data_IF_644717819112
#
_entry.id   IF_644717819112
#
_cell.length_a   1.000
_cell.length_b   1.000
_cell.length_c   1.000
_cell.angle_alpha   90.00
_cell.angle_beta   90.00
_cell.angle_gamma   90.00
#
_symmetry.space_group_name_H-M   'P 1'
#
loop_
_entity.id
_entity.type
_entity.pdbx_description
1 polymer ?
#
# COMPACT_ATOMS: atom_id res chain seq x y z
N UNK A 1 -21.81 -0.03 7.08
CA UNK A 1 -21.45 -1.56 6.92
C UNK A 1 -20.20 -1.30 5.31
N UNK A 2 -21.28 -0.83 4.44
CA UNK A 2 -20.37 -0.56 3.06
C UNK A 2 -19.28 0.50 3.29
N UNK A 3 -18.97 1.60 3.53
CA UNK A 3 -18.44 2.98 3.47
C UNK A 3 -17.44 2.05 4.68
N UNK A 4 -17.21 1.71 5.74
CA UNK A 4 -16.46 0.76 6.47
C UNK A 4 -15.67 -0.05 5.60
N UNK A 5 -15.84 -1.07 5.42
CA UNK A 5 -15.59 -2.20 4.35
C UNK A 5 -14.69 -1.26 3.16
N UNK A 6 -15.22 -0.72 2.54
CA UNK A 6 -14.49 0.39 1.32
C UNK A 6 -13.27 1.19 1.75
N UNK A 7 -13.33 1.41 3.32
CA UNK A 7 -12.54 2.27 3.89
C UNK A 7 -11.52 1.58 4.30
N UNK A 8 -11.22 -0.15 4.44
CA UNK A 8 -10.60 -0.91 4.51
C UNK A 8 -9.91 -1.23 3.25
N UNK A 9 -10.10 -1.32 2.48
CA UNK A 9 -9.95 -1.92 1.18
C UNK A 9 -8.12 -1.38 0.81
N UNK A 10 -7.78 -0.25 0.99
CA UNK A 10 -6.88 0.07 0.82
C UNK A 10 -5.49 -0.29 1.70
N UNK A 11 -5.92 -0.63 2.95
CA UNK A 11 -4.84 -0.80 3.99
C UNK A 11 -5.06 -2.04 3.64
N UNK A 12 -5.92 -3.16 3.51
CA UNK A 12 -5.91 -4.40 3.27
C UNK A 12 -5.24 -4.62 2.13
N UNK A 13 -4.90 -3.92 0.92
CA UNK A 13 -4.37 -3.89 -0.11
C UNK A 13 -2.29 -3.87 -0.17
N UNK A 14 -2.55 -2.57 0.66
CA UNK A 14 -1.13 -2.38 1.02
C UNK A 14 -0.25 -3.38 1.54
N UNK A 15 -1.23 -4.20 3.11
CA UNK A 15 -0.51 -5.22 3.70
C UNK A 15 -0.78 -6.61 3.22
N UNK A 16 -1.41 -6.74 2.28
CA UNK A 16 -1.26 -8.26 1.11
C UNK A 16 0.27 -7.67 -0.06
N UNK A 17 0.36 -5.98 -0.07
CA UNK A 17 1.74 -6.15 -0.98
C UNK A 17 2.82 -6.01 -0.05
N UNK A 18 3.02 -5.51 1.00
CA UNK A 18 3.73 -5.98 1.97
C UNK A 18 3.81 -7.48 2.94
N UNK A 19 3.23 -8.28 2.56
CA UNK A 19 3.31 -9.51 2.80
C UNK A 19 4.28 -10.29 2.14
N UNK A 20 3.93 -9.82 0.57
CA UNK A 20 4.85 -10.68 -0.57
C UNK A 20 6.67 -9.94 0.14
N UNK A 21 6.53 -8.63 -0.23
CA UNK A 21 8.16 -8.54 0.50
C UNK A 21 8.70 -9.09 2.02
N UNK A 22 7.61 -9.06 2.84
CA UNK A 22 8.27 -9.66 4.13
C UNK A 22 8.95 -11.38 3.95
N UNK A 23 7.96 -11.97 2.96
CA UNK A 23 8.36 -13.29 2.40
C UNK A 23 9.61 -13.41 1.37
N UNK A 24 9.84 -12.69 1.18
CA UNK A 24 11.02 -12.57 -0.10
C UNK A 24 12.15 -11.88 1.19
N UNK A 25 11.89 -11.54 2.17
CA UNK A 25 12.96 -10.75 3.26
C UNK A 25 13.24 -9.72 3.03
N UNK A 26 12.53 -8.84 2.13
CA UNK A 26 13.44 -7.43 1.27
C UNK A 26 11.68 -6.50 1.70
N UNK A 27 12.21 -6.20 2.53
CA UNK A 27 10.80 -5.30 3.59
C UNK A 27 10.23 -4.44 2.23
N UNK A 28 9.07 -3.89 2.26
CA UNK A 28 8.80 -2.86 1.59
C UNK A 28 8.20 -1.35 2.11
N UNK A 29 9.10 -0.86 3.01
CA UNK A 29 8.77 0.05 3.88
C UNK A 29 8.92 1.58 2.93
N UNK A 30 8.90 1.73 1.88
CA UNK A 30 8.55 2.44 0.68
C UNK A 30 6.65 2.63 0.71
N UNK A 31 6.39 1.58 1.35
CA UNK A 31 4.97 1.53 0.72
C UNK A 31 4.24 2.85 0.85
N UNK A 32 4.44 3.61 2.39
CA UNK A 32 3.13 4.50 2.57
C UNK A 32 3.96 6.09 1.34
N UNK A 33 4.96 6.25 0.93
CA UNK A 33 5.25 7.39 -0.29
C UNK A 33 4.54 6.84 -1.52
N UNK A 34 4.61 5.41 -1.43
CA UNK A 34 4.62 4.81 -3.14
C UNK A 34 3.04 4.86 -2.96
N UNK A 35 1.91 4.43 -1.79
CA UNK A 35 0.34 4.93 -1.97
C UNK A 35 0.19 6.43 -2.48
N UNK A 36 0.91 7.34 -1.62
CA UNK A 36 0.18 8.76 -1.67
C UNK A 36 1.41 9.17 -3.59
N UNK A 37 2.52 8.57 -4.16
CA UNK A 37 2.19 8.87 -5.32
C UNK A 37 1.50 8.37 -6.53
N UNK A 38 0.99 6.86 -5.85
CA UNK A 38 0.15 6.56 -6.90
C UNK A 38 -1.37 6.65 -6.67
N UNK A 39 -1.59 7.64 -5.32
CA UNK A 39 -2.40 8.28 -5.50
C UNK A 39 -2.60 9.61 -6.06
N UNK A 40 -1.35 10.89 -6.56
CA UNK A 40 -1.18 11.31 -7.53
C UNK A 40 -1.21 10.93 -9.10
N UNK A 41 -0.80 10.18 -9.33
CA UNK A 41 -1.18 9.22 -10.22
C UNK A 41 -2.22 9.17 -10.92
N UNK A 42 -2.79 8.63 -10.27
CA UNK A 42 -4.55 8.24 -10.83
C UNK A 42 -4.81 9.72 -10.93
N UNK A 43 -4.54 10.51 -9.99
CA UNK A 43 -5.41 12.15 -10.32
C UNK A 43 -4.63 12.46 -12.01
N UNK A 44 -3.70 12.41 -12.06
CA UNK A 44 -3.13 12.70 -13.17
C UNK A 44 -3.56 12.39 -14.24
N UNK A 45 -3.49 10.88 -14.25
CA UNK A 45 -3.81 10.22 -15.46
C UNK A 45 -4.96 10.22 -15.55
N UNK A 46 -6.20 10.32 -14.62
CA UNK A 46 -7.50 10.38 -14.34
C UNK A 46 -8.10 11.72 -15.19
N UNK A 47 -7.23 12.39 -15.10
CA UNK A 47 -7.47 14.34 -15.87
C UNK A 47 -7.14 14.27 -16.85
N UNK A 48 -5.80 13.77 -17.45
CA UNK A 48 -5.31 13.70 -18.48
C UNK A 48 -6.00 12.29 -19.79
N UNK A 49 -6.65 11.22 -19.18
CA UNK A 49 -6.91 10.24 -20.17
C UNK A 49 -8.78 10.83 -20.04
N UNK A 50 -9.61 11.22 -19.05
CA UNK A 50 -10.81 11.68 -18.95
C UNK A 50 -11.26 10.33 -18.65
N UNK A 51 -10.63 9.17 -18.13
CA UNK A 51 -10.88 7.98 -17.68
C UNK A 51 -10.30 7.44 -16.28
N UNK A 52 -10.98 7.03 -14.99
CA UNK A 52 -10.76 6.34 -13.83
C UNK A 52 -10.19 5.17 -13.94
N UNK A 53 -10.87 4.16 -15.10
CA UNK A 53 -10.03 2.79 -14.72
C UNK A 53 -8.67 2.79 -16.16
N UNK A 54 -8.45 3.86 -16.46
CA UNK A 54 -7.24 3.72 -17.73
C UNK A 54 -6.77 4.44 -16.49
N UNK A 55 -6.74 5.22 -15.56
CA UNK A 55 -5.65 5.85 -14.50
C UNK A 55 -5.03 5.03 -13.57
N UNK A 56 -6.28 4.19 -13.44
CA UNK A 56 -5.74 3.26 -12.17
C UNK A 56 -4.81 2.05 -12.47
N UNK A 57 -5.22 1.39 -13.97
CA UNK A 57 -4.95 0.71 -14.72
C UNK A 57 -3.10 1.22 -14.69
N UNK A 58 -2.83 2.46 -15.65
CA UNK A 58 -1.78 3.18 -16.05
C UNK A 58 -0.80 3.52 -14.53
N UNK A 59 -1.60 3.88 -13.78
CA UNK A 59 -0.86 4.00 -12.38
C UNK A 59 -0.08 2.54 -11.49
N UNK A 60 -1.10 1.88 -11.67
CA UNK A 60 -0.60 0.26 -11.38
C UNK A 60 0.79 0.12 -12.66
N UNK A 61 0.58 -0.07 -13.48
CA UNK A 61 1.62 -0.50 -14.40
C UNK A 61 3.03 0.43 -14.09
N UNK A 62 2.67 1.71 -14.03
CA UNK A 62 3.93 2.73 -13.83
C UNK A 62 4.29 2.00 -12.29
N UNK A 63 3.91 2.04 -11.11
CA UNK A 63 3.88 1.72 -9.83
C UNK A 63 4.78 0.26 -9.57
N UNK A 64 4.53 -0.65 -10.62
CA UNK A 64 4.98 -1.98 -10.68
C UNK A 64 6.14 -1.76 -11.48
N UNK A 65 6.31 -1.10 -12.45
CA UNK A 65 7.67 -0.78 -13.30
C UNK A 65 8.45 -0.18 -12.32
N UNK A 66 8.61 1.37 -11.56
CA UNK A 66 9.24 1.32 -10.97
C UNK A 66 9.58 0.52 -9.67
N UNK A 67 8.83 -0.03 -9.33
CA UNK A 67 9.10 -1.30 -8.12
C UNK A 67 10.58 -2.50 -8.64
N UNK A 68 10.48 -2.45 -9.87
CA UNK A 68 11.23 -3.56 -10.47
C UNK A 68 12.02 -2.92 -10.89
N UNK A 69 12.28 -1.73 -11.05
CA UNK A 69 13.48 -1.18 -11.55
C UNK A 69 14.50 -1.07 -10.57
N UNK A 70 13.68 -0.04 -9.60
CA UNK A 70 14.61 -0.02 -8.13
C UNK A 70 15.29 -1.18 -7.61
N UNK A 71 14.25 -2.16 -7.52
CA UNK A 71 14.55 -3.32 -6.77
C UNK A 71 15.76 -4.35 -7.76
N UNK A 72 15.57 -3.90 -8.69
CA UNK A 72 16.73 -4.66 -9.96
C UNK A 72 17.75 -3.66 -9.66
N UNK A 73 18.01 -2.54 -9.33
CA UNK A 73 19.03 -2.08 -9.19
C UNK A 73 19.58 -1.78 -7.69
N UNK A 74 19.46 -2.06 -6.75
CA UNK A 74 19.70 -2.57 -5.23
C UNK A 74 20.21 -3.98 -5.44
N UNK A 75 19.53 -4.90 -6.06
CA UNK A 75 20.15 -6.16 -6.19
C UNK A 75 21.22 -5.88 -6.53
N UNK A 76 21.70 -5.75 -7.86
CA UNK A 76 22.81 -5.24 -9.08
C UNK A 76 24.16 -4.44 -8.39
N UNK A 77 23.70 -3.65 -7.92
CA UNK A 77 24.70 -3.14 -6.61
C UNK A 77 25.12 -3.97 -5.12
N UNK A 78 24.21 -4.85 -5.16
CA UNK A 78 24.22 -5.44 -3.82
C UNK A 78 23.83 -4.54 -2.44
N UNK A 79 23.27 -3.48 -2.96
CA UNK A 79 22.95 -2.49 -1.94
C UNK A 79 22.41 -3.30 -0.77
N UNK A 80 22.02 -2.46 0.75
CA UNK A 80 20.83 -2.77 1.68
C UNK A 80 19.69 -2.79 1.22
N UNK A 81 18.24 -4.08 1.32
CA UNK A 81 16.81 -3.30 0.36
C UNK A 81 16.48 -2.48 1.82
N UNK A 82 16.88 -2.62 3.15
CA UNK A 82 15.57 -2.06 3.73
C UNK A 82 16.41 -0.58 3.90
N UNK A 83 17.92 -0.22 3.92
CA UNK A 83 18.15 1.45 3.77
C UNK A 83 17.66 2.05 2.15
N UNK A 84 17.10 0.95 0.95
CA UNK A 84 17.02 1.46 -0.09
C UNK A 84 15.58 1.47 -0.08
N UNK A 85 14.80 0.57 0.48
CA UNK A 85 13.65 0.93 0.68
C UNK A 85 13.46 2.09 1.54
N UNK A 86 13.75 3.16 2.86
CA UNK A 86 13.13 3.93 3.03
C UNK A 86 14.09 4.97 2.20
N UNK A 87 14.62 4.92 1.80
CA UNK A 87 15.65 6.21 0.73
C UNK A 87 14.41 6.44 -0.37
N UNK A 88 13.64 5.41 -0.96
CA UNK A 88 12.84 5.07 -1.57
C UNK A 88 11.03 5.80 -1.37
N UNK A 89 10.76 5.32 0.13
CA UNK A 89 9.80 5.91 0.77
C UNK A 89 9.98 7.77 0.65
N UNK A 90 11.22 8.17 0.55
CA UNK A 90 11.77 9.98 0.85
C UNK A 90 11.54 10.18 -0.50
N UNK A 91 12.07 9.40 -1.47
CA UNK A 91 11.85 9.86 -2.97
C UNK A 91 10.32 9.91 -3.35
N UNK A 92 9.76 8.61 -3.33
CA UNK A 92 8.40 8.61 -3.66
C UNK A 92 7.36 9.77 -2.83
N UNK A 93 7.86 10.32 -1.76
CA UNK A 93 7.28 11.40 -1.42
C UNK A 93 7.13 13.08 -2.15
N UNK A 94 9.13 12.93 -2.91
CA UNK A 94 9.45 14.29 -2.90
C UNK A 94 8.87 14.25 -4.57
N UNK A 95 8.71 12.86 -5.45
CA UNK A 95 8.37 13.02 -6.41
C UNK A 95 7.28 13.69 -6.49
N UNK A 96 6.23 13.20 -5.72
CA UNK A 96 4.87 13.24 -5.82
C UNK A 96 4.82 15.22 -5.66
N UNK A 97 5.25 15.82 -5.08
CA UNK A 97 5.64 16.94 -4.48
C UNK A 97 5.85 18.20 -5.71
N UNK A 98 7.08 17.25 -6.35
CA UNK A 98 7.60 17.67 -7.23
C UNK A 98 6.79 18.10 -8.78
N UNK A 99 6.05 16.38 -8.82
CA UNK A 99 5.18 16.43 -10.10
C UNK A 99 4.14 17.12 -10.25
N UNK A 100 3.32 17.15 -8.67
CA UNK A 100 2.21 17.73 -8.40
C UNK A 100 2.29 19.79 -8.67
N UNK A 101 3.67 20.40 -8.10
CA UNK A 101 3.73 21.64 -9.02
C UNK A 101 4.38 21.83 -10.47
N UNK A 102 4.97 20.60 -11.27
CA UNK A 102 5.46 21.04 -12.44
C UNK A 102 3.76 20.68 -13.36
N UNK A 103 2.80 19.41 -13.13
CA UNK A 103 2.27 19.60 -13.89
C UNK A 103 0.61 20.40 -13.44
N UNK A 104 0.39 20.55 -12.41
CA UNK A 104 -0.46 21.11 -11.81
C UNK A 104 -0.35 23.29 -11.22
N UNK A 105 1.27 23.57 -11.03
CA UNK A 105 1.29 24.68 -10.31
C UNK A 105 1.40 24.56 -9.08
N UNK A 106 0.65 23.95 -8.26
CA UNK A 106 0.53 23.60 -6.48
C UNK A 106 1.04 22.23 -5.96
N UNK A 107 0.86 22.33 -4.59
CA UNK A 107 1.40 21.60 -3.89
C UNK A 107 0.60 21.21 -2.86
N UNK A 108 -0.64 21.86 -3.46
CA UNK A 108 -1.63 21.79 -2.26
C UNK A 108 -2.45 20.50 -2.67
N UNK A 109 -4.00 20.67 -2.19
CA UNK A 109 -5.27 19.59 -3.15
C UNK A 109 -5.53 20.33 -4.41
N UNK A 110 -5.55 18.91 -4.66
CA UNK A 110 -6.09 18.92 -6.19
C UNK A 110 -7.13 18.51 -6.31
N UNK A 111 -8.64 19.42 -7.16
CA UNK A 111 -9.59 19.03 -7.60
C UNK A 111 -9.98 19.58 -8.71
N UNK A 112 -10.64 18.77 -9.59
CA UNK A 112 -10.98 18.42 -11.38
C UNK A 112 -12.76 18.09 -11.24
N UNK A 113 -13.49 18.38 -11.63
CA UNK A 113 -14.57 18.19 -12.39
C UNK A 113 -14.58 16.73 -12.92
N UNK A 114 -13.74 16.36 -13.45
CA UNK A 114 -13.46 15.36 -14.48
C UNK A 114 -12.69 14.04 -13.15
N UNK A 115 -12.90 14.21 -12.04
CA UNK A 115 -12.27 13.70 -11.16
C UNK A 115 -13.31 13.17 -10.31
N UNK A 116 -14.74 13.25 -10.13
CA UNK A 116 -15.95 13.33 -9.54
C UNK A 116 -16.93 12.04 -9.70
N UNK A 117 -17.00 11.63 -8.62
CA UNK A 117 -17.65 10.30 -8.75
C UNK A 117 -17.99 9.86 -7.90
N UNK A 118 -19.01 9.21 -8.04
CA UNK A 118 -20.60 8.62 -7.01
C UNK A 118 -20.18 8.05 -6.37
N UNK A 119 -20.41 8.17 -5.11
CA UNK A 119 -19.68 7.22 -4.19
C UNK A 119 -20.08 6.32 -3.82
N UNK A 120 -21.31 5.12 -3.73
CA UNK A 120 -21.99 3.93 -3.98
C UNK A 120 -21.12 2.91 -5.34
N UNK A 121 -21.29 3.01 -6.59
CA UNK A 121 -20.94 2.78 -7.23
C UNK A 121 -19.33 2.16 -7.11
N UNK A 122 -18.38 3.05 -6.35
CA UNK A 122 -16.98 3.12 -6.44
C UNK A 122 -16.98 2.27 -5.23
N UNK A 123 -17.32 2.33 -4.30
CA UNK A 123 -17.03 1.57 -2.76
C UNK A 123 -17.66 0.25 -3.09
N UNK A 124 -19.07 -0.32 -3.83
CA UNK A 124 -19.01 -1.40 -4.40
C UNK A 124 -18.10 -2.00 -5.19
N UNK A 125 -17.27 -1.49 -6.09
CA UNK A 125 -16.33 -1.95 -7.41
C UNK A 125 -14.79 -1.76 -6.27
N UNK A 126 -15.10 -1.07 -5.31
CA UNK A 126 -13.12 -0.97 -4.97
C UNK A 126 -13.30 -2.54 -3.89
N UNK A 127 -14.79 -2.96 -3.28
CA UNK A 127 -14.83 -4.47 -2.32
C UNK A 127 -14.31 -5.33 -3.16
N UNK A 128 -14.93 -5.40 -4.40
CA UNK A 128 -15.05 -6.47 -4.96
C UNK A 128 -13.34 -6.63 -5.65
N UNK A 129 -13.07 -5.70 -6.17
CA UNK A 129 -11.78 -5.73 -6.67
C UNK A 129 -10.87 -6.11 -5.59
N UNK A 130 -10.52 -5.73 -4.39
CA UNK A 130 -10.10 -5.83 -3.22
C UNK A 130 -10.56 -7.38 -3.07
N UNK A 131 -11.17 -8.20 -2.88
CA UNK A 131 -11.43 -9.09 -2.17
C UNK A 131 -11.17 -10.14 -3.52
N UNK A 132 -11.12 -9.82 -4.55
CA UNK A 132 -10.53 -10.90 -5.56
C UNK A 132 -9.03 -10.57 -5.61
N UNK A 133 -8.61 -9.53 -5.57
CA UNK A 133 -6.57 -9.55 -5.12
C UNK A 133 -6.80 -10.43 -4.16
N UNK A 134 -7.00 -10.13 -2.87
CA UNK A 134 -6.58 -10.74 -1.56
C UNK A 134 -7.15 -12.70 -2.18
N UNK A 135 -8.01 -13.04 -2.73
CA UNK A 135 -8.17 -14.05 -2.83
C UNK A 135 -7.36 -15.05 -3.51
N UNK A 136 -6.81 -14.09 -5.03
CA UNK A 136 -6.27 -14.38 -5.86
C UNK A 136 -4.60 -14.36 -4.95
N UNK A 137 -4.25 -13.70 -4.52
CA UNK A 137 -2.87 -13.73 -3.02
C UNK A 137 -2.94 -14.63 -2.73
N UNK A 138 -3.75 -15.08 -2.01
CA UNK A 138 -3.94 -16.27 -1.00
C UNK A 138 -4.03 -17.35 -2.05
N UNK A 139 -4.71 -17.79 -2.71
CA UNK A 139 -4.47 -19.15 -3.85
C UNK A 139 -2.94 -18.87 -4.29
N UNK A 140 -2.70 -17.88 -4.88
CA UNK A 140 -0.95 -18.50 -5.23
C UNK A 140 0.10 -18.13 -3.94
N UNK A 141 -0.22 -17.80 -3.00
CA UNK A 141 0.75 -18.25 -2.30
C UNK A 141 0.94 -19.52 -1.56
N UNK A 142 -0.20 -20.52 -1.45
CA UNK A 142 -0.75 -21.35 -1.26
C UNK A 142 -0.69 -22.50 -2.13
N UNK A 143 -1.10 -22.62 -3.36
CA UNK A 143 -1.34 -23.44 -4.30
C UNK A 143 -0.34 -23.60 -5.33
N UNK A 144 0.53 -22.50 -5.78
CA UNK A 144 1.50 -22.74 -6.78
C UNK A 144 3.19 -22.82 -6.02
N UNK A 145 3.49 -23.54 -6.80
CA UNK A 145 5.16 -23.62 -6.65
C UNK A 145 5.78 -21.94 -6.59
N UNK A 146 5.43 -21.50 -7.43
CA UNK A 146 6.25 -20.19 -7.23
C UNK A 146 5.74 -19.25 -6.05
N UNK A 147 4.63 -19.14 -5.52
CA UNK A 147 4.09 -19.00 -4.20
C UNK A 147 5.40 -19.72 -2.72
N UNK A 148 5.44 -20.88 -2.96
CA UNK A 148 6.25 -21.62 -2.26
C UNK A 148 7.72 -21.28 -2.00
N UNK A 149 8.03 -20.75 -3.25
CA UNK A 149 9.64 -20.19 -3.78
C UNK A 149 9.85 -18.61 -3.36
N UNK A 150 8.68 -17.64 -2.84
CA UNK A 150 8.61 -16.46 -2.36
C UNK A 150 9.14 -16.80 -0.81
N UNK A 151 8.10 -17.34 -0.38
CA UNK A 151 8.75 -17.93 1.01
C UNK A 151 9.46 -18.79 1.62
N UNK A 152 10.17 -19.21 0.81
CA UNK A 152 12.08 -19.80 1.15
C UNK A 152 12.29 -18.76 0.65
N UNK A 153 12.34 -17.88 -0.42
CA UNK A 153 13.51 -16.45 -0.15
C UNK A 153 13.86 -15.68 0.83
N UNK A 154 12.53 -15.65 1.84
CA UNK A 154 13.02 -15.02 2.93
C UNK A 154 13.18 -15.87 4.39
N UNK A 155 13.61 -17.27 4.21
CA UNK A 155 14.08 -18.10 5.21
C UNK A 155 14.89 -18.69 5.03
N UNK A 156 15.29 -19.05 3.96
CA UNK A 156 16.70 -19.83 3.83
C UNK A 156 16.74 -19.16 1.99
N UNK A 157 17.42 -18.40 1.58
CA UNK A 157 18.03 -18.45 0.06
C UNK A 157 18.86 -19.98 -0.79
N UNK A 158 19.60 -20.28 0.20
CA UNK A 158 20.45 -21.19 -0.25
C UNK A 158 19.85 -22.71 -0.98
N UNK A 159 18.55 -23.06 0.07
CA UNK A 159 17.98 -24.29 -0.42
C UNK A 159 17.27 -23.43 -2.05
N UNK A 160 16.73 -22.36 -2.63
CA UNK A 160 16.80 -22.13 -3.80
C UNK A 160 18.09 -22.04 -4.75
N UNK A 161 19.11 -21.83 -4.24
CA UNK A 161 20.02 -22.54 -5.10
C UNK A 161 20.25 -23.58 -5.38
N UNK A 162 20.56 -24.68 -4.43
CA UNK A 162 20.23 -25.76 -4.67
C UNK A 162 19.60 -26.74 -5.86
N UNK A 163 18.09 -25.70 -5.87
CA UNK A 163 16.99 -26.49 -6.81
C UNK A 163 17.74 -25.27 -8.03
N UNK A 164 18.51 -24.19 -8.31
CA UNK A 164 18.71 -23.91 -9.66
C UNK A 164 17.67 -22.42 -9.81
N UNK A 165 17.18 -21.99 -8.92
CA UNK A 165 16.20 -21.20 -8.81
C UNK A 165 17.15 -19.38 -8.45
N UNK A 166 17.33 -18.75 -8.67
CA UNK A 166 17.79 -17.60 -8.09
C UNK A 166 16.63 -16.68 -7.14
N UNK A 167 17.43 -16.65 -5.89
CA UNK A 167 16.51 -15.86 -4.76
C UNK A 167 16.34 -14.49 -5.25
N UNK A 168 17.46 -13.71 -6.07
CA UNK A 168 17.50 -12.10 -6.37
C UNK A 168 16.44 -11.83 -7.45
N UNK A 169 16.03 -13.15 -8.20
CA UNK A 169 14.70 -12.77 -8.77
C UNK A 169 13.38 -12.59 -8.30
N UNK A 170 13.16 -13.31 -6.95
CA UNK A 170 12.18 -13.05 -6.21
C UNK A 170 11.74 -11.85 -5.23
N UNK A 171 13.47 -11.45 -5.06
CA UNK A 171 13.48 -10.18 -4.40
C UNK A 171 12.97 -9.36 -5.18
N UNK A 172 12.96 -9.00 -6.23
CA UNK A 172 12.80 -8.13 -7.10
C UNK A 172 11.27 -8.43 -7.73
N UNK A 173 10.88 -9.16 -8.23
CA UNK A 173 9.15 -9.41 -8.27
C UNK A 173 8.68 -8.93 -6.83
N UNK A 174 9.28 -9.41 -5.51
CA UNK A 174 8.52 -9.31 -4.70
C UNK A 174 7.94 -7.74 -4.36
N UNK A 175 9.16 -6.77 -4.67
CA UNK A 175 8.63 -4.93 -4.60
C UNK A 175 7.77 -4.94 -5.64
N UNK A 176 7.86 -5.55 -7.27
CA UNK A 176 6.83 -5.59 -8.20
C UNK A 176 5.45 -5.96 -7.71
N UNK A 177 5.04 -6.85 -7.05
CA UNK A 177 3.92 -7.39 -6.37
C UNK A 177 3.79 -6.20 -5.62
N UNK A 178 4.14 -5.91 -4.73
CA UNK A 178 4.26 -4.56 -3.58
C UNK A 178 3.59 -3.56 -4.32
N UNK A 179 4.10 -2.88 -5.62
CA UNK A 179 3.85 -1.92 -6.16
C UNK A 179 2.49 -1.89 -6.44
N UNK A 180 2.05 -2.82 -7.72
CA UNK A 180 1.04 -3.47 -7.75
C UNK A 180 -0.10 -3.35 -6.72
N UNK A 181 -0.26 -3.99 -5.36
CA UNK A 181 -0.92 -3.71 -4.56
C UNK A 181 -1.13 -1.81 -4.27
N UNK A 182 0.10 -1.31 -3.95
CA UNK A 182 0.38 0.29 -3.41
C UNK A 182 -0.72 0.89 -4.41
N UNK A 183 -0.51 0.64 -6.10
CA UNK A 183 -0.74 1.18 -7.13
C UNK A 183 -2.38 1.01 -6.59
N UNK A 184 -2.65 -0.06 -6.47
CA UNK A 184 -4.07 -0.22 -6.29
C UNK A 184 -4.80 0.46 -5.06
N UNK A 185 -4.20 0.56 -4.16
CA UNK A 185 -4.12 1.00 -2.30
C UNK A 185 -4.47 2.64 -2.71
N UNK A 186 -3.10 3.27 -3.47
CA UNK A 186 -3.29 4.99 -3.91
C UNK A 186 -4.48 5.32 -4.70
N UNK A 187 -4.51 4.49 -5.37
CA UNK A 187 -5.64 5.00 -6.50
C UNK A 187 -7.09 4.81 -5.89
N UNK A 188 -7.41 4.05 -4.89
CA UNK A 188 -8.70 3.74 -4.41
C UNK A 188 -8.96 4.87 -2.88
N UNK A 189 -7.77 4.97 -2.53
CA UNK A 189 -7.84 6.33 -1.69
C UNK A 189 -7.96 7.70 -2.38
N UNK A 190 -7.67 7.49 -3.50
CA UNK A 190 -7.62 8.92 -4.17
C UNK A 190 -9.35 9.34 -4.67
N UNK A 191 -9.49 8.22 -5.59
CA UNK A 191 -11.07 8.20 -5.93
C UNK A 191 -12.10 8.12 -5.00
N UNK A 192 -11.77 7.97 -3.64
CA UNK A 192 -12.83 8.12 -2.72
C UNK A 192 -12.93 8.99 -2.10
N UNK A 193 -11.78 10.10 -1.94
CA UNK A 193 -11.89 11.32 -1.57
C UNK A 193 -12.18 12.46 -2.70
N UNK A 194 -11.85 11.97 -4.10
CA UNK A 194 -12.59 12.66 -5.19
C UNK A 194 -11.38 13.37 -5.66
N UNK A 195 -10.25 13.86 -4.86
CA UNK A 195 -9.28 14.33 -4.75
C UNK A 195 -8.03 14.02 -4.88
N UNK A 196 -6.50 14.68 -5.22
CA UNK A 196 -5.70 14.42 -4.80
C UNK A 196 -5.21 15.33 -3.62
N UNK A 197 -4.81 14.95 -1.96
CA UNK A 197 -4.33 15.02 -0.94
C UNK A 197 -3.29 14.88 -0.68
N UNK A 198 -1.78 15.90 -0.58
CA UNK A 198 -0.57 16.20 -0.13
C UNK A 198 -0.42 14.97 1.09
N UNK A 199 0.20 14.06 1.05
CA UNK A 199 0.29 12.87 2.50
C UNK A 199 -0.41 11.93 2.50
N UNK A 200 -1.48 11.57 1.30
CA UNK A 200 -2.66 10.80 1.18
C UNK A 200 -2.95 9.46 2.10
N UNK A 201 -1.91 8.90 1.82
CA UNK A 201 -1.45 7.69 2.27
C UNK A 201 -1.56 7.77 3.92
N UNK A 202 -1.15 8.99 4.61
CA UNK A 202 -1.00 9.12 6.20
C UNK A 202 -0.58 8.30 6.86
N UNK A 203 0.27 7.59 6.90
CA UNK A 203 0.83 6.59 7.57
C UNK A 203 0.27 5.26 7.20
N UNK A 204 -0.92 5.36 6.26
CA UNK A 204 -1.39 3.58 6.24
C UNK A 204 -0.26 2.69 5.15
N UNK A 205 0.79 3.07 5.09
CA UNK A 205 1.87 2.13 4.67
C UNK A 205 2.67 1.64 6.03
N UNK A 206 2.73 2.19 7.17
CA UNK A 206 3.44 1.78 8.19
C UNK A 206 2.38 1.21 8.77
N UNK A 207 1.13 0.79 8.97
CA UNK A 207 0.31 0.46 9.51
C UNK A 207 -0.02 -1.00 8.82
N UNK A 208 0.16 -1.31 8.07
CA UNK A 208 0.37 -2.07 6.92
C UNK A 208 0.93 -3.12 7.33
N UNK A 209 2.27 -2.63 7.11
CA UNK A 209 3.62 -3.52 7.95
C UNK A 209 3.59 -4.09 9.32
N UNK A 210 2.65 -2.97 9.92
CA UNK A 210 2.87 -3.45 11.50
C UNK A 210 1.74 -4.96 11.28
N UNK A 211 0.58 -4.57 10.53
CA UNK A 211 -0.45 -5.73 10.55
C UNK A 211 0.10 -7.06 9.55
N UNK A 212 1.20 -6.99 8.82
CA UNK A 212 2.18 -7.89 8.76
C UNK A 212 2.92 -8.52 9.70
N UNK A 213 3.41 -7.79 10.45
CA UNK A 213 4.41 -8.12 11.28
C UNK A 213 3.43 -8.95 12.75
N UNK A 214 2.21 -8.19 12.98
CA UNK A 214 1.21 -8.81 14.07
C UNK A 214 0.76 -10.02 13.33
N UNK A 215 0.34 -10.11 12.09
CA UNK A 215 -0.48 -11.53 11.73
C UNK A 215 1.02 -12.44 11.48
N UNK A 216 2.10 -12.17 12.11
CA UNK A 216 2.60 -13.38 11.96
C UNK A 216 3.26 -13.95 10.74
N UNK A 217 3.08 -13.17 9.50
CA UNK A 217 2.96 -13.84 7.92
C UNK A 217 1.98 -14.53 7.76
N UNK A 218 0.65 -14.50 8.55
CA UNK A 218 -0.38 -15.18 8.37
C UNK A 218 -1.59 -14.63 7.50
N UNK A 219 -1.49 -14.31 6.25
CA UNK A 219 -2.51 -13.79 5.50
C UNK A 219 -4.09 -13.16 6.46
N UNK A 220 -4.68 -14.17 6.74
CA UNK A 220 -6.33 -14.20 8.00
C UNK A 220 -5.95 -13.63 9.35
N UNK A 221 -4.63 -13.60 9.86
CA UNK A 221 -4.65 -12.68 10.89
C UNK A 221 -4.10 -11.36 10.65
N UNK A 222 -3.49 -10.92 9.61
CA UNK A 222 -3.23 -9.80 8.89
C UNK A 222 -4.42 -9.16 8.56
N UNK A 223 -5.06 -10.09 7.87
CA UNK A 223 -6.76 -9.39 7.41
C UNK A 223 -7.10 -8.72 8.69
N UNK A 224 -7.02 -9.52 9.53
CA UNK A 224 -7.85 -9.03 11.03
C UNK A 224 -7.36 -8.07 12.08
N UNK A 225 -5.86 -7.86 11.91
CA UNK A 225 -5.05 -6.84 12.44
C UNK A 225 -5.90 -5.51 11.04
N UNK A 226 -5.52 -5.37 10.59
CA UNK A 226 -5.86 -4.59 9.11
C UNK A 226 -7.04 -3.98 9.32
N UNK A 227 -7.96 -4.57 9.52
CA UNK A 227 -9.28 -4.32 10.27
C UNK A 227 -9.35 -3.81 11.23
N UNK A 228 -8.64 -4.06 12.45
CA UNK A 228 -8.47 -3.50 13.73
C UNK A 228 -8.00 -2.25 13.13
N UNK A 229 -7.16 -1.58 13.11
CA UNK A 229 -6.55 -0.67 13.07
C UNK A 229 -7.24 0.29 11.72
N UNK A 230 -8.04 -0.15 11.23
CA UNK A 230 -9.17 0.41 9.99
C UNK A 230 -10.57 0.91 10.69
N UNK A 231 -10.90 -0.24 11.88
CA UNK A 231 -12.05 0.34 12.45
C UNK A 231 -11.76 1.30 13.38
N UNK A 232 -10.27 1.71 14.52
CA UNK A 232 -9.43 2.83 15.22
C UNK A 232 -9.55 3.84 14.32
N UNK A 233 -9.11 4.13 13.05
CA UNK A 233 -9.28 5.08 11.91
C UNK A 233 -9.94 5.84 11.61
N UNK A 234 -11.17 4.81 11.54
CA UNK A 234 -12.61 5.40 10.64
C UNK A 234 -13.03 5.66 12.40
N UNK A 235 -13.04 5.06 13.57
CA UNK A 235 -13.91 5.97 15.17
C UNK A 235 -13.13 7.12 15.04
N UNK A 236 -11.70 7.05 14.71
CA UNK A 236 -10.97 8.58 14.37
C UNK A 236 -12.01 9.39 14.28
N UNK A 237 -12.03 9.58 12.73
CA UNK A 237 -12.54 10.11 11.91
C UNK A 237 -14.37 10.64 12.74
N UNK A 238 -15.01 9.43 13.12
CA UNK A 238 -15.99 10.01 13.55
C UNK A 238 -15.57 10.84 15.06
N UNK A 239 -15.26 10.64 15.71
CA UNK A 239 -14.65 10.90 17.32
C UNK A 239 -14.53 12.31 16.83
N UNK A 240 -13.83 13.00 16.08
CA UNK A 240 -13.64 14.45 15.42
C UNK A 240 -15.24 15.13 15.21
N UNK A 241 -15.64 14.68 14.66
CA UNK A 241 -16.97 15.27 14.49
C UNK A 241 -17.88 15.46 15.72
N UNK A 242 -17.83 14.55 16.87
CA UNK A 242 -18.28 15.08 17.71
C UNK A 242 -17.91 15.42 18.88
N UNK A 243 -16.76 15.75 19.15
CA UNK A 243 -15.80 16.75 19.81
C UNK A 243 -14.91 17.74 19.11
N UNK A 244 -15.66 19.00 19.28
CA UNK A 244 -15.04 19.76 18.70
C UNK A 244 -13.41 20.48 19.27
N UNK A 245 -13.73 20.10 20.64
CA UNK A 245 -12.64 20.87 21.32
C UNK A 245 -11.31 19.77 21.29
N UNK A 246 -11.07 18.67 21.03
CA UNK A 246 -9.86 17.96 20.81
C UNK A 246 -9.39 18.33 19.67
N UNK A 247 -7.55 18.67 19.48
CA UNK A 247 -6.80 18.90 18.71
C UNK A 247 -6.98 17.88 17.32
N UNK A 248 -7.12 18.04 15.99
CA UNK A 248 -7.69 17.04 14.86
C UNK A 248 -6.08 15.72 15.05
N UNK A 249 -4.83 16.35 15.39
CA UNK A 249 -3.57 15.62 15.53
C UNK A 249 -3.31 14.64 16.48
N UNK A 250 -3.97 14.63 17.61
CA UNK A 250 -4.14 13.45 18.94
C UNK A 250 -5.22 12.95 18.66
N UNK A 251 -6.20 12.88 17.80
CA UNK A 251 -7.07 12.55 17.02
C UNK A 251 -6.55 10.98 16.49
N UNK A 252 -5.89 12.16 15.03
CA UNK A 252 -5.45 11.12 14.05
C UNK A 252 -4.39 9.85 14.53
N UNK A 253 -3.38 10.17 15.94
CA UNK A 253 -2.33 9.79 16.51
C UNK A 253 -3.21 8.11 16.68
N UNK A 254 -4.27 7.87 17.32
CA UNK A 254 -5.11 6.86 18.47
C UNK A 254 -4.44 5.65 17.10
N UNK A 255 -4.59 5.35 15.86
CA UNK A 255 -4.50 4.29 15.21
C UNK A 255 -2.98 3.60 15.32
N UNK A 256 -2.28 4.38 15.74
CA UNK A 256 -0.88 4.41 16.10
C UNK A 256 -0.21 3.96 17.68
N UNK A 257 -1.13 4.43 18.05
CA UNK A 257 -1.10 4.46 19.72
C UNK A 257 -1.61 2.78 19.73
N UNK A 258 -2.53 2.36 19.77
CA UNK A 258 -3.25 0.91 19.19
C UNK A 258 -2.52 0.63 18.93
N UNK A 259 -1.99 0.08 17.50
CA UNK A 259 -0.77 -0.88 17.20
C UNK A 259 0.50 -0.53 18.09
N UNK A 260 1.15 0.44 18.60
CA UNK A 260 2.03 -0.03 19.46
C UNK A 260 1.93 -0.97 21.03
N UNK A 261 0.52 -0.09 21.60
CA UNK A 261 -0.42 -1.17 22.33
C UNK A 261 -0.67 -2.47 22.48
N UNK A 262 -1.19 -3.10 20.90
CA UNK A 262 -0.88 -4.22 20.37
C UNK A 262 0.24 -5.11 20.23
N UNK A 263 1.29 -4.44 19.76
CA UNK A 263 2.77 -4.92 19.86
C UNK A 263 3.04 -5.40 21.52
N UNK A 264 2.90 -4.35 22.82
CA UNK A 264 2.88 -4.85 23.99
C UNK A 264 2.35 -5.69 24.54
N UNK A 265 1.14 -5.68 23.96
CA UNK A 265 0.10 -7.04 24.82
C UNK A 265 0.36 -8.60 23.76
N UNK A 266 0.99 -8.34 22.99
CA UNK A 266 1.03 -9.48 22.19
C UNK A 266 2.50 -10.34 21.76
N UNK A 267 2.88 -9.71 23.11
CA UNK A 267 4.55 -9.99 23.06
C UNK A 267 5.16 -10.90 21.64
N UNK A 268 5.32 -10.06 20.89
CA UNK A 268 6.05 -10.34 19.59
C UNK A 268 7.37 -10.09 20.13
#
# INVERSE_FOLDING_TARGET
>A
MINFLAFSCPLLLAATGALFSEYAGCLALFMDGLITFCGFLTYALTVATGSAIAGKILCAVISVALCLLFAFILEKTHADFFIGAIALNLLFGALTSLFSWLCFGTRGVLTNQAFVFKPSPVNAAVIIITLIFITGAILFLKKTNRGIYFRITGSDADVLLVRGVSPALYRILSWGVSGFFAGFAGSFLALRICSFVPNLASGKGWLALAAVFMGKRRLPLIAIFALIFCAVDFGSVYIQSFIPGIPSSVILSLPYIVSLALVFLYRI
#
